data_IF_707876744096
#
_entry.id   IF_707876744096
#
_cell.length_a   1.000
_cell.length_b   1.000
_cell.length_c   1.000
_cell.angle_alpha   90.00
_cell.angle_beta   90.00
_cell.angle_gamma   90.00
#
_symmetry.space_group_name_H-M   'P 1'
#
loop_
_entity.id
_entity.type
_entity.pdbx_description
1 polymer ?
#
# COMPACT_ATOMS: atom_id res chain seq x y z
N UNK A 1 -0.64 -4.30 34.02
CA UNK A 1 -1.49 -5.14 33.18
C UNK A 1 -2.53 -5.01 32.89
N UNK A 2 -3.05 -4.15 33.52
CA UNK A 2 -4.11 -3.69 32.45
C UNK A 2 -3.91 -2.26 31.38
N UNK A 3 -3.10 -1.83 32.02
CA UNK A 3 -2.63 -0.40 30.69
C UNK A 3 -2.55 -1.56 29.52
N UNK A 4 -1.27 -2.40 29.88
CA UNK A 4 -1.03 -3.24 28.85
C UNK A 4 -1.99 -3.90 27.52
N UNK A 5 -3.16 -4.30 28.24
CA UNK A 5 -4.02 -5.15 27.52
C UNK A 5 -4.83 -3.81 26.85
N UNK A 6 -5.28 -2.91 27.54
CA UNK A 6 -5.73 -1.38 26.64
C UNK A 6 -4.79 -1.21 25.21
N UNK A 7 -3.48 -1.07 25.58
CA UNK A 7 -3.15 -0.96 24.84
C UNK A 7 -2.74 -1.65 23.68
N UNK A 8 -2.34 -2.91 24.00
CA UNK A 8 -2.41 -3.84 23.20
C UNK A 8 -4.05 -4.06 22.09
N UNK A 9 -5.24 -3.64 22.81
CA UNK A 9 -6.34 -3.90 21.88
C UNK A 9 -6.63 -2.77 20.79
N UNK A 10 -5.69 -1.66 21.71
CA UNK A 10 -5.91 -0.24 20.49
C UNK A 10 -4.96 -0.37 19.03
N UNK A 11 -4.03 -1.15 19.59
CA UNK A 11 -2.41 -1.71 18.56
C UNK A 11 -3.70 -2.59 17.74
N UNK A 12 -4.18 -3.66 18.18
CA UNK A 12 -4.89 -4.77 17.00
C UNK A 12 -6.56 -4.18 16.76
N UNK A 13 -6.84 -3.29 16.85
CA UNK A 13 -7.79 -2.24 16.54
C UNK A 13 -7.51 -1.92 14.98
N UNK A 14 -8.48 -2.99 13.80
CA UNK A 14 -8.62 -2.69 12.75
C UNK A 14 -8.92 -1.24 12.44
N UNK A 15 -8.75 -0.38 11.54
CA UNK A 15 -9.46 0.56 11.32
C UNK A 15 -10.65 0.48 10.66
N UNK A 16 -11.95 0.81 11.00
CA UNK A 16 -13.17 0.72 10.36
C UNK A 16 -13.75 1.04 8.58
N UNK A 17 -13.74 0.18 7.82
CA UNK A 17 -13.83 0.53 6.46
C UNK A 17 -14.77 2.44 6.41
N UNK A 18 -14.31 2.87 5.61
CA UNK A 18 -15.19 4.27 5.19
C UNK A 18 -15.79 3.98 4.14
N UNK A 19 -16.48 5.14 3.65
CA UNK A 19 -17.35 5.11 2.45
C UNK A 19 -16.18 5.29 1.61
N UNK A 20 -17.03 4.45 0.50
CA UNK A 20 -16.16 4.73 -0.97
C UNK A 20 -16.48 6.14 -1.39
N UNK A 21 -15.44 6.46 -2.41
CA UNK A 21 -14.97 8.02 -3.06
C UNK A 21 -15.95 7.77 -4.45
N UNK A 22 -16.67 9.00 -4.81
CA UNK A 22 -16.68 8.53 -5.81
C UNK A 22 -16.05 8.45 -7.32
N UNK A 23 -16.46 7.82 -8.30
CA UNK A 23 -15.08 7.72 -9.66
C UNK A 23 -15.35 8.98 -10.34
N UNK A 24 -14.38 9.71 -10.88
CA UNK A 24 -14.67 10.74 -11.53
C UNK A 24 -13.37 10.24 -12.85
N UNK A 25 -13.89 10.76 -13.86
CA UNK A 25 -12.38 10.43 -14.80
C UNK A 25 -11.66 11.38 -14.88
N UNK A 26 -10.70 11.18 -15.50
CA UNK A 26 -9.57 11.98 -15.77
C UNK A 26 -9.65 13.72 -15.65
N UNK A 27 -10.62 13.72 -16.75
CA UNK A 27 -10.64 15.27 -16.91
C UNK A 27 -11.38 15.69 -15.64
N UNK A 28 -12.49 14.81 -15.50
CA UNK A 28 -13.14 15.59 -14.23
C UNK A 28 -12.23 16.03 -12.98
N UNK A 29 -11.08 14.90 -12.60
CA UNK A 29 -10.05 14.95 -11.74
C UNK A 29 -9.42 15.92 -11.85
N UNK A 30 -8.89 16.70 -13.28
CA UNK A 30 -7.81 17.67 -13.07
C UNK A 30 -8.64 19.02 -13.06
N UNK A 31 -9.98 18.82 -13.62
CA UNK A 31 -10.54 20.23 -13.24
C UNK A 31 -11.01 20.82 -11.94
N UNK A 32 -11.40 19.44 -11.14
CA UNK A 32 -11.77 19.64 -9.53
C UNK A 32 -9.71 19.93 -8.90
N UNK A 33 -9.34 19.13 -9.28
CA UNK A 33 -7.80 19.09 -8.04
C UNK A 33 -6.79 19.47 -8.97
N UNK A 34 -6.67 19.65 -10.21
CA UNK A 34 -5.61 20.51 -10.51
C UNK A 34 -4.53 21.31 -10.22
N UNK A 35 -5.02 21.95 -8.86
CA UNK A 35 -4.29 22.66 -8.25
C UNK A 35 -3.14 21.90 -7.32
N UNK A 36 -3.52 20.56 -6.75
CA UNK A 36 -3.23 19.49 -6.18
C UNK A 36 -2.43 18.78 -6.96
N UNK A 37 -2.00 18.59 -8.69
CA UNK A 37 -0.83 17.90 -9.14
C UNK A 37 -0.23 18.23 -10.02
N UNK A 38 1.58 17.81 -10.15
CA UNK A 38 2.07 18.40 -10.55
C UNK A 38 1.84 18.21 -11.83
N UNK A 39 2.75 18.92 -12.89
CA UNK A 39 3.03 18.73 -14.19
C UNK A 39 3.33 17.28 -14.93
N UNK A 40 3.50 16.14 -14.19
CA UNK A 40 4.33 15.04 -14.25
C UNK A 40 2.64 14.22 -14.28
N UNK A 41 2.37 14.66 -12.91
CA UNK A 41 0.49 13.85 -12.67
C UNK A 41 -0.26 14.28 -13.60
N UNK A 42 -0.32 15.61 -14.17
CA UNK A 42 -1.29 15.96 -15.18
C UNK A 42 -1.50 15.84 -16.32
N UNK A 43 -0.04 14.87 -16.77
CA UNK A 43 -0.30 14.19 -17.65
C UNK A 43 -0.62 12.75 -17.31
N UNK A 44 0.12 11.86 -16.53
CA UNK A 44 0.20 10.66 -16.48
C UNK A 44 -1.28 10.30 -15.69
N UNK A 45 -2.17 11.45 -14.92
CA UNK A 45 -3.54 10.80 -14.48
C UNK A 45 -4.12 10.36 -15.92
N UNK A 46 -3.77 10.96 -17.22
CA UNK A 46 -4.91 10.56 -18.52
C UNK A 46 -4.56 9.05 -18.69
N UNK A 47 -3.98 7.95 -18.22
CA UNK A 47 -3.35 6.84 -18.30
C UNK A 47 -4.57 5.76 -17.75
N UNK A 48 -5.11 6.10 -16.67
CA UNK A 48 -6.43 5.98 -15.79
C UNK A 48 -7.38 6.47 -16.21
N UNK A 49 -8.12 5.35 -16.69
CA UNK A 49 -9.88 5.08 -16.87
C UNK A 49 -10.34 5.92 -15.51
N UNK A 50 -10.33 5.92 -14.31
CA UNK A 50 -10.51 5.80 -12.89
C UNK A 50 -10.44 6.37 -12.19
N UNK A 51 -10.45 7.78 -11.64
CA UNK A 51 -9.38 8.43 -10.61
C UNK A 51 -10.80 8.55 -9.31
N UNK A 52 -9.53 8.13 -8.29
CA UNK A 52 -10.90 7.92 -6.58
C UNK A 52 -10.05 8.92 -5.63
N UNK A 53 -8.88 9.49 -6.17
CA UNK A 53 -7.99 10.18 -5.31
C UNK A 53 -6.80 10.72 -6.12
N UNK A 54 -6.70 11.76 -5.49
CA UNK A 54 -5.38 12.40 -6.70
C UNK A 54 -4.27 13.21 -5.50
N UNK A 55 -4.07 12.89 -4.07
CA UNK A 55 -3.09 13.14 -3.13
C UNK A 55 -3.55 14.55 -2.48
N UNK A 56 -5.03 14.64 -2.38
CA UNK A 56 -5.07 16.30 -2.00
C UNK A 56 -4.73 16.65 -1.12
N UNK A 57 -4.64 16.02 0.09
CA UNK A 57 -4.31 16.19 1.54
C UNK A 57 -2.57 15.78 1.85
N UNK A 58 -1.66 15.23 1.00
CA UNK A 58 -0.51 15.24 0.94
C UNK A 58 0.09 16.73 1.14
N UNK A 59 0.83 16.80 2.35
CA UNK A 59 1.22 18.48 2.66
C UNK A 59 2.95 18.24 2.35
N UNK A 60 3.47 17.49 1.61
CA UNK A 60 4.81 16.95 1.19
C UNK A 60 4.57 16.65 -0.40
N UNK A 61 4.11 16.67 -1.31
CA UNK A 61 4.29 16.34 -2.64
C UNK A 61 4.84 16.55 -3.42
N UNK A 62 5.89 15.43 -3.88
CA UNK A 62 6.86 15.36 -4.86
C UNK A 62 6.51 16.34 -6.01
N UNK A 63 7.00 17.23 -6.45
CA UNK A 63 6.94 18.36 -7.69
C UNK A 63 7.84 17.68 -8.76
N UNK A 64 7.18 16.62 -9.86
CA UNK A 64 8.01 15.89 -11.12
C UNK A 64 7.55 16.77 -11.82
N UNK A 65 8.42 17.23 -12.84
CA UNK A 65 8.09 17.32 -13.83
C UNK A 65 8.79 16.37 -15.15
N UNK A 66 7.96 16.31 -16.44
CA UNK A 66 7.75 15.27 -17.29
C UNK A 66 9.35 15.02 -17.90
N UNK A 67 10.24 16.27 -18.33
CA UNK A 67 11.59 16.69 -18.81
C UNK A 67 12.75 16.24 -17.86
N UNK A 68 12.44 15.79 -16.79
CA UNK A 68 13.35 15.68 -15.29
C UNK A 68 13.11 14.09 -15.02
N UNK A 69 13.77 13.19 -16.33
CA UNK A 69 14.00 11.52 -16.12
C UNK A 69 14.75 10.49 -14.87
N UNK A 70 15.62 11.53 -14.65
CA UNK A 70 16.18 11.49 -13.68
C UNK A 70 15.77 10.76 -12.22
N UNK A 71 16.82 9.11 -12.09
CA UNK A 71 15.69 8.49 -10.66
C UNK A 71 14.24 8.57 -10.65
N UNK A 72 13.79 8.25 -11.52
CA UNK A 72 12.11 7.77 -11.88
C UNK A 72 11.52 9.24 -11.96
N UNK A 73 11.64 10.52 -12.58
CA UNK A 73 11.27 11.27 -12.78
C UNK A 73 11.52 12.15 -10.72
N UNK A 74 12.08 11.69 -9.93
CA UNK A 74 12.55 11.85 -8.68
C UNK A 74 11.57 11.15 -8.00
N UNK A 75 10.70 10.18 -8.09
CA UNK A 75 10.20 9.39 -7.71
C UNK A 75 10.87 8.48 -6.18
N UNK A 76 12.07 7.83 -6.93
CA UNK A 76 12.84 7.46 -6.48
C UNK A 76 14.16 7.67 -5.53
N UNK A 77 14.57 6.82 -4.29
CA UNK A 77 15.80 7.23 -3.96
C UNK A 77 16.66 6.18 -4.42
N UNK A 78 18.07 6.72 -4.19
CA UNK A 78 19.53 6.31 -4.53
C UNK A 78 19.54 4.53 -4.70
N UNK A 79 19.17 4.00 -3.80
CA UNK A 79 19.13 2.62 -3.71
C UNK A 79 17.70 2.22 -5.37
N UNK A 80 16.53 2.98 -5.37
CA UNK A 80 15.52 2.50 -6.39
C UNK A 80 14.62 2.23 -5.08
N UNK A 81 14.47 2.39 -3.91
CA UNK A 81 13.12 2.80 -3.60
C UNK A 81 11.75 3.87 -3.52
N UNK A 82 10.86 3.89 -3.74
CA UNK A 82 10.11 5.01 -4.28
C UNK A 82 9.95 5.68 -2.82
N UNK A 83 9.95 7.30 -3.19
CA UNK A 83 9.89 7.91 -1.84
C UNK A 83 8.69 8.28 -1.75
N UNK A 84 8.21 7.66 -0.45
CA UNK A 84 6.68 7.50 0.14
C UNK A 84 6.42 8.93 0.57
N UNK A 85 5.54 9.65 0.31
CA UNK A 85 4.78 10.76 1.30
C UNK A 85 3.23 10.58 1.57
N UNK A 86 3.30 10.89 2.36
CA UNK A 86 1.92 10.26 3.49
C UNK A 86 1.04 11.23 2.92
N UNK A 87 -0.19 10.72 2.92
CA UNK A 87 -1.40 11.11 2.18
C UNK A 87 -1.21 11.51 0.80
N UNK A 88 -0.37 11.37 0.05
CA UNK A 88 -0.31 11.03 -1.08
C UNK A 88 -0.71 9.61 -1.90
N UNK A 89 -1.26 9.63 -3.14
CA UNK A 89 -1.76 8.52 -4.10
C UNK A 89 -1.01 7.31 -4.47
N UNK A 90 -1.52 6.31 -4.75
CA UNK A 90 -0.85 5.14 -5.36
C UNK A 90 -2.00 4.91 -6.61
N UNK A 91 -1.63 5.04 -7.73
CA UNK A 91 -2.12 4.87 -8.72
C UNK A 91 -3.65 5.50 -9.00
N UNK A 92 -3.64 6.93 -8.97
CA UNK A 92 -4.82 7.51 -8.62
C UNK A 92 -5.86 6.84 -7.98
N UNK A 93 -5.75 5.72 -6.58
CA UNK A 93 -6.94 5.17 -5.95
C UNK A 93 -6.49 4.85 -4.42
N UNK A 94 -5.28 4.86 -4.28
CA UNK A 94 -5.24 4.50 -2.66
C UNK A 94 -4.27 5.30 -2.31
N UNK A 95 -4.89 5.93 -0.99
CA UNK A 95 -4.14 6.45 -0.46
C UNK A 95 -2.97 6.06 0.78
N UNK A 96 -1.85 6.62 0.79
CA UNK A 96 -0.93 6.29 1.60
C UNK A 96 -0.77 6.37 2.84
N UNK A 97 -1.01 6.17 3.83
CA UNK A 97 -1.54 6.23 5.45
C UNK A 97 -0.19 6.04 6.54
N UNK A 98 0.14 4.94 6.27
CA UNK A 98 1.44 5.40 7.11
C UNK A 98 2.74 3.48 6.62
N UNK A 99 3.95 3.87 6.99
CA UNK A 99 4.71 2.82 6.56
C UNK A 99 4.54 1.70 7.80
N UNK A 100 4.35 0.14 7.23
CA UNK A 100 4.41 -0.83 8.29
C UNK A 100 5.95 -1.50 8.23
N UNK A 101 6.18 -1.22 7.30
CA UNK A 101 7.78 -1.21 7.09
C UNK A 101 8.86 -1.67 5.68
N UNK A 102 9.55 -1.93 6.03
CA UNK A 102 10.91 -1.90 4.61
C UNK A 102 11.77 -2.77 5.07
N UNK A 103 12.22 -3.66 4.28
CA UNK A 103 13.13 -4.39 3.37
C UNK A 103 13.91 -4.70 2.57
N UNK A 104 14.70 -5.82 2.04
CA UNK A 104 15.62 -5.82 1.18
C UNK A 104 15.11 -5.71 -0.14
N UNK A 105 13.59 -5.81 -0.27
CA UNK A 105 12.74 -5.79 -1.91
C UNK A 105 11.80 -4.41 -1.74
N UNK A 106 12.08 -4.01 -0.75
CA UNK A 106 11.39 -2.75 -0.89
C UNK A 106 10.67 -2.36 0.36
N UNK A 107 8.90 -1.88 0.33
CA UNK A 107 8.58 -1.43 1.41
C UNK A 107 7.41 -1.79 1.44
N UNK A 108 6.52 -1.59 2.27
CA UNK A 108 4.98 -2.20 2.62
C UNK A 108 4.55 -1.09 3.54
N UNK A 109 3.28 -0.32 3.05
CA UNK A 109 2.07 0.89 3.33
C UNK A 109 0.80 0.02 3.73
N UNK A 110 0.78 0.78 4.91
CA UNK A 110 -0.85 0.79 5.13
C UNK A 110 -1.55 1.85 3.89
N UNK A 111 -2.71 1.29 3.01
CA UNK A 111 -3.14 2.50 2.61
C UNK A 111 -4.57 2.39 2.64
N UNK A 112 -5.17 3.62 2.34
CA UNK A 112 -7.16 3.41 2.30
C UNK A 112 -7.08 3.58 0.94
N UNK A 113 -7.92 2.13 0.16
CA UNK A 113 -8.35 2.17 -0.88
C UNK A 113 -9.88 2.77 -1.31
N UNK A 114 -9.47 4.00 -1.69
CA UNK A 114 -10.68 4.94 -2.39
C UNK A 114 -12.01 4.28 -3.12
N UNK A 115 -11.38 3.49 -3.75
CA UNK A 115 -12.20 2.89 -4.85
C UNK A 115 -13.81 1.97 -3.82
N UNK A 116 -12.94 1.47 -2.70
CA UNK A 116 -13.91 0.43 -2.09
C UNK A 116 -14.18 0.77 -0.53
N UNK A 117 -13.37 2.14 0.17
CA UNK A 117 -13.52 2.41 1.32
C UNK A 117 -12.78 1.39 2.37
N UNK A 118 -12.07 0.26 1.80
CA UNK A 118 -11.44 -0.40 2.71
C UNK A 118 -9.88 -0.08 3.09
N UNK A 119 -9.34 -0.34 3.79
CA UNK A 119 -8.16 -0.12 4.46
C UNK A 119 -7.14 -1.70 3.71
N UNK A 120 -6.02 -1.88 3.36
CA UNK A 120 -4.88 -2.46 2.32
C UNK A 120 -3.53 -2.32 3.23
N UNK A 121 -2.82 -3.56 2.93
CA UNK A 121 -1.60 -3.82 3.19
C UNK A 121 -1.03 -3.31 1.67
N UNK A 122 0.07 -1.89 0.93
CA UNK A 122 0.56 -2.52 -0.47
C UNK A 122 2.05 -2.53 -0.51
N UNK A 123 2.66 -3.65 -0.79
CA UNK A 123 3.61 -4.13 -0.99
C UNK A 123 4.49 -3.49 -2.18
N UNK A 124 5.19 -2.25 -2.26
CA UNK A 124 5.74 -1.61 -2.96
C UNK A 124 7.33 -2.38 -3.67
N UNK A 125 7.89 -3.26 -4.66
CA UNK A 125 8.81 -3.23 -4.83
C UNK A 125 9.77 -2.16 -5.53
N UNK A 126 11.16 -2.40 -5.25
CA UNK A 126 12.12 -1.33 -5.39
C UNK A 126 12.11 -1.35 -6.98
N UNK A 127 12.38 -0.62 -7.53
CA UNK A 127 12.89 -0.56 -8.71
C UNK A 127 13.98 -1.07 -9.12
N UNK A 128 14.39 -1.80 -9.27
CA UNK A 128 15.52 -2.78 -10.03
C UNK A 128 15.27 -4.00 -10.46
N UNK A 129 15.69 -4.17 -11.76
CA UNK A 129 15.23 -5.60 -12.92
C UNK A 129 15.18 -6.64 -11.84
N UNK A 130 16.51 -7.29 -10.79
CA UNK A 130 16.34 -7.95 -9.95
C UNK A 130 15.26 -8.58 -8.68
N UNK A 131 14.90 -7.14 -8.50
CA UNK A 131 13.72 -7.47 -7.55
C UNK A 131 12.05 -8.14 -8.33
N UNK A 132 11.93 -6.98 -9.51
CA UNK A 132 10.95 -7.11 -10.03
C UNK A 132 10.45 -8.41 -10.63
N UNK A 133 11.87 -9.38 -11.15
CA UNK A 133 11.51 -10.42 -11.60
C UNK A 133 11.18 -11.44 -10.45
N UNK A 134 12.01 -11.16 -9.02
CA UNK A 134 11.47 -12.12 -8.51
C UNK A 134 9.96 -12.04 -7.50
N UNK A 135 9.90 -10.50 -7.67
CA UNK A 135 8.39 -10.52 -7.43
C UNK A 135 6.96 -10.80 -8.36
N UNK A 136 7.43 -10.96 -9.50
CA UNK A 136 6.56 -11.60 -10.48
C UNK A 136 6.34 -12.80 -9.98
N UNK A 137 7.39 -13.79 -9.87
CA UNK A 137 7.21 -14.85 -9.47
C UNK A 137 6.27 -15.32 -8.31
N UNK A 138 6.11 -13.96 -6.84
CA UNK A 138 5.89 -14.16 -5.77
C UNK A 138 4.35 -13.96 -5.95
N UNK A 139 3.95 -12.85 -6.94
CA UNK A 139 2.55 -12.45 -6.94
C UNK A 139 1.83 -13.90 -7.93
N UNK A 140 2.55 -14.30 -8.73
CA UNK A 140 2.06 -15.17 -9.58
C UNK A 140 1.80 -16.75 -8.24
N UNK A 141 2.19 -16.95 -7.40
CA UNK A 141 2.01 -17.85 -6.33
C UNK A 141 0.94 -16.87 -5.73
N UNK A 142 1.05 -16.16 -5.05
CA UNK A 142 -0.29 -15.26 -3.96
C UNK A 142 -1.33 -15.34 -5.27
N UNK A 143 -1.50 -15.15 -6.58
CA UNK A 143 -2.83 -15.02 -7.05
C UNK A 143 -3.46 -16.67 -7.22
N UNK A 144 -2.00 -17.73 -7.60
CA UNK A 144 -2.77 -19.11 -7.18
C UNK A 144 -3.40 -19.45 -5.66
N UNK A 145 -2.62 -18.91 -4.71
CA UNK A 145 -2.94 -19.48 -3.56
C UNK A 145 -4.81 -18.53 -3.34
N UNK A 146 -4.84 -17.44 -3.64
CA UNK A 146 -5.67 -16.94 -3.55
C UNK A 146 -6.99 -17.54 -3.82
N UNK A 147 -6.70 -17.82 -5.07
CA UNK A 147 -7.89 -18.65 -6.10
C UNK A 147 -8.03 -20.49 -5.58
N UNK A 148 -7.13 -20.26 -4.77
CA UNK A 148 -7.27 -21.83 -4.46
C UNK A 148 -8.03 -22.10 -3.22
N UNK A 149 -8.03 -20.54 -2.39
CA UNK A 149 -8.58 -20.45 -1.23
C UNK A 149 -9.53 -19.16 -1.07
N UNK A 150 -10.30 -18.90 -1.81
CA UNK A 150 -11.42 -18.01 -2.08
C UNK A 150 -11.75 -17.22 -0.80
N UNK A 151 -12.53 -18.53 -0.23
CA UNK A 151 -13.28 -18.06 1.33
C UNK A 151 -12.48 -17.98 2.23
N UNK A 152 -11.11 -17.89 1.77
CA UNK A 152 -9.60 -17.62 3.32
C UNK A 152 -9.94 -18.45 4.74
N UNK A 153 -10.73 -20.12 4.23
CA UNK A 153 -10.59 -20.69 5.14
C UNK A 153 -9.00 -21.31 5.30
N UNK A 154 -7.77 -21.52 5.11
CA UNK A 154 -6.40 -21.88 5.31
C UNK A 154 -5.72 -21.12 5.88
N UNK A 155 -5.72 -19.67 6.18
CA UNK A 155 -5.06 -18.56 6.70
C UNK A 155 -4.03 -18.35 6.39
N UNK A 156 -4.04 -18.09 4.44
CA UNK A 156 -2.86 -17.40 3.95
C UNK A 156 -3.35 -16.17 3.56
N UNK A 157 -2.70 -15.13 3.11
CA UNK A 157 -2.68 -13.98 3.30
C UNK A 157 -3.69 -13.76 1.74
N UNK A 158 -4.54 -12.81 1.63
CA UNK A 158 -5.23 -12.77 0.21
C UNK A 158 -4.67 -11.78 -0.53
N UNK A 159 -4.10 -11.85 -1.75
CA UNK A 159 -3.92 -10.42 -2.62
C UNK A 159 -5.34 -9.67 -2.94
N UNK A 160 -5.62 -9.08 -3.42
CA UNK A 160 -6.93 -8.76 -4.12
C UNK A 160 -6.68 -7.49 -5.25
N UNK A 161 -5.14 -6.95 -5.34
CA UNK A 161 -4.77 -6.77 -6.43
C UNK A 161 -2.94 -6.37 -6.72
N UNK A 162 -2.76 -6.14 -7.95
CA UNK A 162 -1.31 -6.08 -8.45
C UNK A 162 -1.27 -5.35 -9.41
N UNK A 163 -0.50 -4.12 -9.99
CA UNK A 163 -0.52 -3.41 -10.93
C UNK A 163 1.09 -2.88 -10.79
N UNK A 164 1.23 -1.66 -11.93
CA UNK A 164 2.99 -1.48 -11.76
C UNK A 164 2.25 0.12 -11.73
N UNK A 165 2.67 0.83 -11.00
CA UNK A 165 2.86 2.18 -10.72
C UNK A 165 3.88 3.49 -10.78
N UNK A 166 4.39 4.22 -11.49
CA UNK A 166 5.53 4.54 -11.64
C UNK A 166 7.33 3.69 -11.15
N UNK A 167 6.90 2.51 -12.18
CA UNK A 167 7.91 1.60 -12.29
C UNK A 167 7.89 0.79 -11.26
N UNK A 168 7.03 0.65 -10.27
CA UNK A 168 7.16 0.14 -9.04
C UNK A 168 5.73 -0.87 -9.33
N UNK A 169 6.28 -2.10 -8.94
CA UNK A 169 5.20 -3.33 -9.02
C UNK A 169 4.91 -3.38 -7.48
N UNK A 170 3.60 -2.77 -7.65
CA UNK A 170 2.74 -2.99 -6.40
C UNK A 170 1.63 -4.14 -6.08
N UNK A 171 1.65 -4.53 -5.21
CA UNK A 171 0.97 -5.68 -4.51
C UNK A 171 0.11 -5.62 -3.28
N UNK A 172 -1.25 -5.31 -3.90
CA UNK A 172 -2.17 -5.21 -2.35
C UNK A 172 -2.85 -6.70 -2.14
N UNK A 173 -2.71 -6.57 -0.64
CA UNK A 173 -3.46 -7.42 -0.17
C UNK A 173 -4.27 -6.94 0.98
N UNK A 174 -4.75 -7.85 1.61
CA UNK A 174 -5.32 -8.03 3.26
C UNK A 174 -4.33 -6.55 4.22
N UNK A 175 -5.03 -6.29 5.34
CA UNK A 175 -4.39 -5.17 5.91
C UNK A 175 -4.57 -6.37 7.32
N UNK A 176 -3.19 -7.10 7.65
CA UNK A 176 -3.18 -7.79 8.72
C UNK A 176 -2.42 -6.99 10.03
N UNK A 177 -3.02 -7.71 11.31
CA UNK A 177 -2.79 -7.05 12.56
C UNK A 177 -1.27 -6.97 12.61
N UNK A 178 -0.80 -7.26 14.24
CA UNK A 178 0.72 -7.45 14.51
C UNK A 178 1.51 -8.32 13.92
N UNK A 179 2.99 -8.21 13.62
CA UNK A 179 3.42 -9.67 13.50
C UNK A 179 3.87 -10.34 15.02
N UNK A 180 4.04 -11.80 14.46
CA UNK A 180 4.18 -12.47 15.43
C UNK A 180 5.44 -12.19 16.87
N UNK A 181 6.34 -11.39 16.36
CA UNK A 181 7.66 -10.77 16.84
C UNK A 181 6.61 -9.73 17.89
N UNK A 182 6.12 -8.78 17.89
CA UNK A 182 4.94 -7.65 18.52
C UNK A 182 4.40 -8.29 19.66
N UNK A 183 3.47 -9.82 18.80
CA UNK A 183 2.90 -10.33 19.60
C UNK A 183 3.67 -11.12 21.19
N UNK A 184 4.91 -11.42 20.50
CA UNK A 184 5.91 -12.67 21.97
C UNK A 184 6.43 -11.59 22.62
N UNK A 185 6.46 -10.24 21.93
CA UNK A 185 6.86 -8.88 22.88
C UNK A 185 6.30 -8.40 24.19
N UNK A 186 4.82 -8.37 23.24
CA UNK A 186 3.77 -8.27 24.24
C UNK A 186 3.45 -8.99 25.41
N UNK A 187 3.62 -10.27 24.82
CA UNK A 187 3.07 -11.09 26.22
C UNK A 187 4.49 -11.42 26.91
N UNK A 188 5.67 -10.34 27.12
CA UNK A 188 6.72 -10.26 28.15
C UNK A 188 7.76 -11.22 27.67
N UNK A 189 7.72 -12.16 26.25
CA UNK A 189 8.77 -13.53 25.57
C UNK A 189 8.17 -14.78 26.27
N UNK A 190 7.60 -14.74 27.23
CA UNK A 190 6.70 -15.86 27.74
C UNK A 190 6.59 -16.98 27.17
N UNK A 191 5.77 -17.14 25.94
CA UNK A 191 5.50 -18.01 25.02
C UNK A 191 4.21 -17.88 25.06
N UNK A 192 3.59 -19.10 24.51
CA UNK A 192 2.26 -19.36 24.22
C UNK A 192 1.59 -20.98 24.27
N UNK A 193 0.91 -20.97 24.85
CA UNK A 193 0.34 -22.79 25.25
C UNK A 193 0.70 -23.78 23.68
N UNK A 194 0.40 -24.54 23.72
CA UNK A 194 0.21 -25.50 22.32
C UNK A 194 -1.06 -25.36 21.87
N UNK A 195 -2.56 -24.80 23.16
CA UNK A 195 -3.37 -24.96 22.57
C UNK A 195 -3.70 -23.94 21.84
N UNK A 196 -2.77 -22.62 22.00
CA UNK A 196 -2.95 -21.21 21.05
C UNK A 196 -1.84 -21.02 20.00
N UNK A 197 -1.06 -21.62 19.57
CA UNK A 197 -0.37 -21.74 18.84
C UNK A 197 -0.80 -23.33 17.19
N UNK A 198 -1.93 -23.66 17.78
CA UNK A 198 -2.82 -24.87 16.93
C UNK A 198 -3.50 -23.88 16.08
#
# INVERSE_FOLDING_TARGET
IRDMYEDLEKQLAFPQPTAATKRLSPRQAEVIYGNHMCPYEQQEIHQYDSIYYVGSYARHKHYAVPEKTDRNYGYDDERGDYIVNLRDHLAYRYEILKSLGRGSFGQVLQCRDHKTGQYVAIKLIRNKRRFHHQAVVEVRIMEHLTRADPDGQHHVVHMTDSFTFRHHLCVTMELLSINLYELIKANGFEGFSATLIR
#
